data_IF_155669054950
#
_entry.id   IF_155669054950
#
_cell.length_a   1.000
_cell.length_b   1.000
_cell.length_c   1.000
_cell.angle_alpha   90.00
_cell.angle_beta   90.00
_cell.angle_gamma   90.00
#
_symmetry.space_group_name_H-M   'P 1'
#
loop_
_entity.id
_entity.type
_entity.pdbx_description
1 polymer ?
#
# COMPACT_ATOMS: atom_id res chain seq x y z
N UNK A 1 18.30 -14.79 15.12
CA UNK A 1 16.99 -14.13 14.86
C UNK A 1 16.54 -14.34 13.56
N UNK A 2 15.50 -13.80 13.14
CA UNK A 2 14.83 -14.19 11.96
C UNK A 2 14.40 -12.95 11.06
N UNK A 3 14.51 -13.24 9.87
CA UNK A 3 14.23 -11.52 8.87
C UNK A 3 12.61 -11.28 9.88
N UNK A 4 12.44 -10.20 9.52
CA UNK A 4 10.98 -9.37 9.68
C UNK A 4 10.77 -8.73 8.37
N UNK A 5 9.34 -8.35 8.13
CA UNK A 5 8.68 -7.91 6.98
C UNK A 5 8.00 -6.60 7.59
N UNK A 6 8.17 -5.37 6.66
CA UNK A 6 6.99 -4.63 6.89
C UNK A 6 6.70 -3.93 5.63
N UNK A 7 5.67 -2.99 5.59
CA UNK A 7 5.07 -2.18 4.48
C UNK A 7 5.22 -0.71 4.42
N UNK A 8 5.55 -0.03 3.76
CA UNK A 8 5.37 1.48 4.01
C UNK A 8 4.54 2.19 3.33
N UNK A 9 3.47 2.88 3.19
CA UNK A 9 3.31 3.85 2.05
C UNK A 9 3.90 5.20 1.80
N UNK A 10 4.16 5.54 0.84
CA UNK A 10 5.04 6.64 0.13
C UNK A 10 3.75 7.58 -0.56
N UNK A 11 4.11 8.43 -0.55
CA UNK A 11 3.24 9.71 -1.95
C UNK A 11 4.35 10.61 -2.22
N UNK A 12 3.91 10.91 -4.03
CA UNK A 12 5.30 11.73 -4.46
C UNK A 12 4.06 13.05 -4.52
N UNK A 13 4.82 14.29 -4.91
CA UNK A 13 4.69 15.57 -5.36
C UNK A 13 3.47 15.84 -4.19
N UNK A 14 3.88 15.67 -2.75
CA UNK A 14 3.27 16.02 -1.66
C UNK A 14 3.81 17.43 -1.72
N UNK A 15 3.24 18.72 -1.47
CA UNK A 15 3.01 19.59 -1.02
C UNK A 15 1.61 20.67 0.22
N UNK A 16 2.45 21.72 0.73
CA UNK A 16 1.85 22.72 1.45
C UNK A 16 2.03 24.34 1.64
N UNK A 17 1.21 24.71 2.51
CA UNK A 17 0.97 26.01 2.29
C UNK A 17 1.60 26.63 3.74
N UNK A 18 1.84 25.66 4.80
CA UNK A 18 2.36 26.10 6.31
C UNK A 18 3.47 25.97 6.46
N UNK A 19 4.82 26.91 7.11
CA UNK A 19 5.52 26.94 7.89
C UNK A 19 6.34 25.20 7.90
N UNK A 20 6.38 24.01 8.18
CA UNK A 20 6.39 23.20 8.49
C UNK A 20 6.90 22.49 7.04
N UNK A 21 6.25 23.50 5.41
CA UNK A 21 6.42 22.47 4.17
C UNK A 21 8.09 23.50 4.32
N UNK A 22 8.36 24.42 4.69
CA UNK A 22 9.27 24.95 4.77
C UNK A 22 10.83 24.11 4.38
N UNK A 23 11.96 24.37 3.08
CA UNK A 23 13.03 23.40 3.64
C UNK A 23 14.28 24.12 3.79
N UNK A 24 14.88 23.78 4.98
CA UNK A 24 15.98 24.31 5.21
C UNK A 24 17.39 23.89 3.97
N UNK A 25 18.05 24.55 3.55
CA UNK A 25 18.52 24.92 2.22
C UNK A 25 19.77 25.28 2.47
N UNK A 26 20.84 24.18 2.69
CA UNK A 26 22.23 24.48 3.01
C UNK A 26 23.76 24.65 1.68
N UNK A 27 22.56 24.84 0.07
CA UNK A 27 23.11 24.91 -0.92
C UNK A 27 22.81 26.43 -1.46
N UNK A 28 21.93 27.27 -0.24
CA UNK A 28 21.51 28.56 -0.88
C UNK A 28 23.16 29.59 -0.86
N UNK A 29 23.12 30.49 -2.18
CA UNK A 29 24.25 31.27 -2.49
C UNK A 29 25.26 30.24 -3.22
N UNK A 30 24.96 29.15 -3.31
CA UNK A 30 26.32 28.72 -4.11
C UNK A 30 27.41 28.27 -3.63
N UNK A 31 27.30 28.44 -2.15
CA UNK A 31 29.08 27.85 -1.82
C UNK A 31 28.89 26.67 -1.69
N UNK A 32 28.04 25.82 -1.98
CA UNK A 32 27.94 24.30 -1.60
C UNK A 32 28.29 23.61 -2.92
N UNK A 33 28.28 24.37 -3.52
CA UNK A 33 27.76 23.93 -5.60
C UNK A 33 26.30 23.63 -6.16
N UNK A 34 26.53 23.20 -7.00
CA UNK A 34 25.01 23.12 -7.92
C UNK A 34 24.29 22.09 -7.21
N UNK A 35 23.05 22.45 -7.02
CA UNK A 35 21.89 21.33 -6.62
C UNK A 35 20.60 21.84 -7.08
N UNK A 36 20.67 21.47 -8.41
CA UNK A 36 19.18 21.72 -9.57
C UNK A 36 18.54 22.83 -9.44
N UNK A 37 19.17 23.53 -8.77
CA UNK A 37 19.20 25.06 -8.95
C UNK A 37 18.40 25.91 -7.09
N UNK A 38 18.54 24.86 -6.46
CA UNK A 38 18.52 24.82 -4.87
C UNK A 38 19.29 26.08 -4.89
N UNK A 39 20.79 26.07 -5.32
CA UNK A 39 21.58 27.18 -5.00
C UNK A 39 21.22 28.37 -5.17
N UNK A 40 20.41 28.71 -6.09
CA UNK A 40 19.47 29.76 -6.26
C UNK A 40 18.76 30.66 -5.40
N UNK A 41 18.25 29.72 -4.72
CA UNK A 41 17.07 29.62 -3.61
C UNK A 41 17.42 30.11 -2.13
N UNK A 42 16.58 30.94 -1.56
CA UNK A 42 16.89 31.37 -0.21
C UNK A 42 16.81 29.96 0.61
N UNK A 43 17.37 30.23 2.10
CA UNK A 43 17.35 29.47 3.29
C UNK A 43 16.62 29.93 4.03
N UNK A 44 15.16 29.36 4.94
CA UNK A 44 14.28 28.41 3.88
C UNK A 44 13.86 28.67 2.96
N UNK A 45 13.74 27.38 1.46
CA UNK A 45 12.88 27.23 0.56
C UNK A 45 11.16 27.67 1.10
N UNK A 46 10.58 28.50 1.02
CA UNK A 46 9.60 28.58 0.61
C UNK A 46 8.46 27.49 0.29
N UNK A 47 7.88 27.06 1.30
CA UNK A 47 7.29 26.00 1.05
C UNK A 47 5.93 25.64 -0.08
N UNK A 48 5.68 27.27 -1.21
CA UNK A 48 5.13 27.49 -2.53
C UNK A 48 5.79 26.77 -3.59
N UNK A 49 7.69 26.49 -2.77
CA UNK A 49 8.37 26.52 -4.19
C UNK A 49 8.78 25.04 -3.65
N UNK A 50 8.24 24.16 -2.47
CA UNK A 50 8.85 22.92 -2.62
C UNK A 50 7.45 21.71 -2.74
N UNK A 51 8.00 21.10 -3.20
CA UNK A 51 7.43 19.18 -3.70
C UNK A 51 8.13 18.51 -3.22
N UNK A 52 7.39 17.31 -2.62
CA UNK A 52 8.16 16.44 -1.59
C UNK A 52 7.87 15.45 -2.59
N UNK A 53 8.78 14.36 -2.62
CA UNK A 53 8.54 12.94 -3.56
C UNK A 53 9.14 12.03 -2.36
N UNK A 54 8.34 10.65 -2.10
CA UNK A 54 8.45 9.17 -1.39
C UNK A 54 8.24 9.99 -0.03
N UNK A 55 7.52 10.78 0.26
CA UNK A 55 6.60 11.31 1.79
C UNK A 55 6.31 10.09 2.98
N UNK A 56 6.87 9.50 3.46
CA UNK A 56 6.16 8.43 4.18
C UNK A 56 4.91 8.48 4.60
N UNK A 57 3.37 8.40 4.41
CA UNK A 57 2.37 8.50 4.67
C UNK A 57 2.10 7.12 6.11
N UNK A 58 2.19 6.11 5.74
CA UNK A 58 2.16 5.36 6.77
C UNK A 58 3.01 3.74 7.09
N UNK A 59 3.14 3.07 7.64
CA UNK A 59 4.18 1.89 7.87
C UNK A 59 3.05 0.85 8.86
N UNK A 60 3.53 -0.29 8.39
CA UNK A 60 3.14 -1.36 9.15
C UNK A 60 3.92 -2.40 9.02
N UNK A 61 3.36 -3.48 10.50
CA UNK A 61 3.02 -3.20 11.25
C UNK A 61 3.83 -1.87 12.24
N UNK A 62 5.12 -1.93 12.18
CA UNK A 62 5.69 -0.82 12.31
C UNK A 62 7.02 -0.80 12.12
N UNK A 63 8.41 0.01 11.89
CA UNK A 63 9.48 0.15 11.64
C UNK A 63 9.76 -1.05 12.18
N UNK A 64 9.88 -1.80 13.19
CA UNK A 64 10.40 -2.65 13.85
C UNK A 64 10.46 -4.18 12.82
N UNK A 65 9.22 -4.06 12.24
CA UNK A 65 8.66 -4.75 10.69
C UNK A 65 8.07 -6.05 11.73
N UNK A 66 7.31 -7.07 11.28
CA UNK A 66 6.71 -8.32 11.45
C UNK A 66 7.62 -9.51 11.61
N UNK A 67 7.67 -10.07 12.88
CA UNK A 67 8.35 -11.11 13.34
C UNK A 67 7.34 -12.48 12.83
N UNK A 68 7.92 -13.63 12.65
CA UNK A 68 7.31 -15.22 12.41
C UNK A 68 6.62 -15.24 11.09
N UNK A 69 7.09 -14.48 10.34
CA UNK A 69 6.37 -14.25 8.65
C UNK A 69 7.47 -15.77 8.04
N UNK A 70 8.55 -14.90 8.53
CA UNK A 70 9.93 -15.87 7.36
C UNK A 70 10.35 -17.18 8.74
N UNK A 71 10.26 -17.96 8.60
CA UNK A 71 11.04 -18.87 9.73
C UNK A 71 12.76 -18.47 9.70
N UNK A 72 13.41 -19.29 10.87
CA UNK A 72 14.72 -19.17 11.05
C UNK A 72 15.59 -19.98 9.81
N UNK A 73 14.82 -20.88 9.21
CA UNK A 73 15.45 -21.48 8.28
C UNK A 73 14.92 -21.80 6.90
N UNK A 74 15.02 -21.49 5.83
CA UNK A 74 14.68 -20.84 4.73
C UNK A 74 15.11 -22.10 3.79
N UNK A 75 14.74 -22.38 2.65
CA UNK A 75 15.22 -23.22 1.46
C UNK A 75 14.79 -21.86 -0.03
N UNK A 76 15.86 -22.22 -0.62
CA UNK A 76 15.76 -21.77 -2.44
C UNK A 76 14.35 -21.99 -2.98
N UNK A 77 13.76 -21.37 -2.93
CA UNK A 77 12.40 -21.09 -3.77
C UNK A 77 11.19 -20.91 -3.02
N UNK A 78 11.59 -21.30 -1.42
CA UNK A 78 10.40 -20.89 -0.49
C UNK A 78 9.88 -19.71 -0.46
N UNK A 79 8.21 -19.43 -0.37
CA UNK A 79 7.92 -18.20 -0.39
C UNK A 79 6.61 -18.18 0.83
N UNK A 80 7.08 -16.98 1.22
CA UNK A 80 6.50 -16.36 2.31
C UNK A 80 5.55 -15.06 2.14
N UNK A 81 4.34 -15.14 3.16
CA UNK A 81 3.00 -14.11 2.29
C UNK A 81 2.80 -13.12 3.98
N UNK A 82 2.94 -12.01 3.86
CA UNK A 82 2.82 -11.42 4.68
C UNK A 82 1.35 -10.15 4.14
N UNK A 83 0.19 -10.12 4.99
CA UNK A 83 -0.57 -9.03 4.73
C UNK A 83 -0.66 -7.77 5.52
N UNK A 84 -0.64 -6.93 5.03
CA UNK A 84 -1.06 -5.34 5.73
C UNK A 84 -2.02 -4.56 5.40
N UNK A 85 -2.72 -3.79 6.25
CA UNK A 85 -3.76 -3.33 5.77
C UNK A 85 -4.02 -1.82 6.34
N UNK A 86 -3.96 -0.62 5.17
CA UNK A 86 -3.41 0.50 5.29
C UNK A 86 -5.28 1.41 4.94
N UNK A 87 -5.59 2.10 5.58
CA UNK A 87 -6.28 3.19 5.59
C UNK A 87 -5.53 4.78 4.61
N UNK A 88 -6.64 4.86 3.54
CA UNK A 88 -6.05 6.16 2.99
C UNK A 88 -7.24 7.14 2.85
N UNK A 89 -6.61 7.88 4.05
CA UNK A 89 -7.62 9.21 4.35
C UNK A 89 -7.47 9.69 2.55
N UNK A 90 -8.81 10.30 2.04
CA UNK A 90 -9.12 11.04 1.21
C UNK A 90 -8.12 12.29 0.78
N UNK A 91 -7.17 13.05 1.69
CA UNK A 91 -6.48 14.17 1.55
C UNK A 91 -5.40 13.81 1.01
N UNK A 92 -4.94 12.43 0.95
CA UNK A 92 -4.20 11.56 0.11
C UNK A 92 -4.15 11.35 -1.28
N UNK A 93 -3.40 11.65 -2.50
CA UNK A 93 -3.63 11.41 -4.03
C UNK A 93 -2.80 9.87 -4.29
N UNK A 94 -3.77 8.81 -4.19
CA UNK A 94 -4.06 7.63 -4.37
C UNK A 94 -3.01 7.39 -5.86
N UNK A 95 -3.32 8.46 -6.65
CA UNK A 95 -2.26 8.06 -7.91
C UNK A 95 -0.79 8.55 -7.74
N UNK A 96 -0.55 8.79 -6.77
CA UNK A 96 0.99 8.88 -6.42
C UNK A 96 1.56 8.50 -5.06
N UNK A 97 0.48 7.27 -4.73
CA UNK A 97 0.71 6.66 -3.52
C UNK A 97 1.76 5.54 -4.38
N UNK A 98 2.59 5.05 -3.40
CA UNK A 98 3.75 3.52 -3.37
C UNK A 98 3.62 2.33 -2.48
N UNK A 99 3.75 1.71 -2.70
CA UNK A 99 3.35 0.60 -1.35
C UNK A 99 5.25 0.09 -1.88
N UNK A 100 5.50 -0.19 -0.46
CA UNK A 100 7.28 -0.86 -0.17
C UNK A 100 7.16 -1.50 0.43
N UNK A 101 7.29 -3.09 0.30
CA UNK A 101 8.06 -3.76 1.10
C UNK A 101 9.24 -3.68 1.35
N UNK A 102 9.56 -4.42 2.58
CA UNK A 102 11.02 -4.05 3.30
C UNK A 102 11.37 -5.62 3.68
N UNK A 103 12.06 -6.40 3.55
CA UNK A 103 12.99 -7.42 4.40
C UNK A 103 13.72 -6.57 5.32
N UNK A 104 13.77 -6.94 6.79
CA UNK A 104 14.42 -6.48 7.71
C UNK A 104 15.29 -7.40 7.90
N UNK A 105 16.66 -7.40 8.39
CA UNK A 105 17.17 -8.31 9.01
C UNK A 105 17.33 -8.69 10.56
N UNK A 106 18.13 -9.65 11.22
CA UNK A 106 17.94 -9.58 12.53
C UNK A 106 18.63 -8.80 13.20
N UNK A 107 19.69 -7.71 12.55
CA UNK A 107 20.13 -6.78 12.98
C UNK A 107 19.34 -5.31 13.18
N UNK A 108 18.01 -5.69 12.74
CA UNK A 108 17.10 -4.52 12.25
C UNK A 108 17.33 -3.47 11.34
N UNK A 109 18.42 -3.77 10.21
CA UNK A 109 18.24 -3.06 9.15
C UNK A 109 17.99 -3.58 7.76
N UNK A 110 17.66 -3.41 6.86
CA UNK A 110 16.85 -3.40 5.69
C UNK A 110 17.78 -3.53 5.23
N UNK A 111 17.32 -5.09 4.19
CA UNK A 111 18.16 -5.91 3.23
C UNK A 111 17.93 -5.96 2.32
N UNK A 112 16.36 -6.09 1.77
CA UNK A 112 15.96 -5.71 0.55
C UNK A 112 14.41 -5.09 0.69
N UNK A 113 14.27 -4.08 -0.52
CA UNK A 113 12.97 -3.96 -0.59
C UNK A 113 12.70 -4.08 -2.04
N UNK A 114 11.30 -4.09 -2.35
CA UNK A 114 10.44 -3.54 -3.91
C UNK A 114 9.27 -3.36 -3.51
N UNK A 115 8.86 -2.54 -4.85
CA UNK A 115 7.72 -1.52 -4.92
C UNK A 115 7.40 -1.24 -5.87
N UNK A 116 5.79 -0.98 -5.15
CA UNK A 116 4.31 -1.38 -6.99
C UNK A 116 3.87 0.30 -6.04
N UNK A 117 3.14 0.70 -7.51
CA UNK A 117 1.84 1.40 -7.40
C UNK A 117 0.45 0.87 -6.65
N UNK A 118 -0.53 1.71 -6.24
CA UNK A 118 -1.47 0.89 -5.72
C UNK A 118 -2.34 0.02 -7.23
N UNK A 119 -2.08 0.60 -8.24
CA UNK A 119 -3.08 0.24 -9.89
C UNK A 119 -2.33 -1.33 -9.61
N UNK A 120 -0.52 -0.85 -9.84
CA UNK A 120 0.46 -2.04 -10.00
C UNK A 120 0.06 -3.82 -8.84
N UNK A 121 -0.56 -2.86 -7.47
CA UNK A 121 -0.58 -3.72 -6.86
C UNK A 121 -1.87 -4.57 -7.00
N UNK A 122 -3.23 -3.78 -7.40
CA UNK A 122 -4.47 -3.97 -8.14
C UNK A 122 -4.11 -5.36 -8.99
N UNK A 123 -3.72 -5.24 -9.94
CA UNK A 123 -3.95 -5.58 -11.31
C UNK A 123 -2.60 -7.14 -11.13
N UNK A 124 -2.06 -7.19 -9.92
CA UNK A 124 -1.15 -8.59 -9.42
C UNK A 124 -2.07 -8.86 -8.27
N UNK A 125 -3.21 -8.67 -7.91
CA UNK A 125 -4.48 -9.36 -7.41
C UNK A 125 -4.70 -9.14 -5.76
N UNK A 126 -3.62 -8.11 -5.92
CA UNK A 126 -3.89 -7.53 -4.10
C UNK A 126 -4.83 -6.30 -4.20
N UNK A 127 -5.81 -6.71 -3.01
CA UNK A 127 -7.21 -5.94 -3.28
C UNK A 127 -7.03 -4.66 -2.62
N UNK A 128 -6.69 -3.50 -3.24
CA UNK A 128 -6.76 -2.32 -3.30
C UNK A 128 -8.30 -1.91 -2.65
N UNK A 129 -8.65 -1.68 -1.54
CA UNK A 129 -9.56 -0.96 -1.16
C UNK A 129 -11.21 -1.83 -0.69
N UNK A 130 -10.93 -2.57 -0.57
CA UNK A 130 -12.77 -2.44 0.70
C UNK A 130 -12.91 -1.19 1.15
N UNK A 131 -13.80 -0.62 0.77
CA UNK A 131 -14.41 0.47 1.44
C UNK A 131 -15.57 0.03 1.96
N UNK A 132 -14.75 -0.33 3.84
CA UNK A 132 -15.55 -0.21 4.87
C UNK A 132 -16.74 0.33 5.00
N UNK A 133 -18.03 -0.23 4.38
CA UNK A 133 -19.39 1.06 4.09
C UNK A 133 -19.24 0.71 5.63
N UNK A 134 -19.38 1.71 6.51
CA UNK A 134 -19.47 1.88 7.96
C UNK A 134 -20.79 1.10 8.67
N UNK A 135 -20.81 -0.06 8.98
CA UNK A 135 -22.61 -0.54 9.54
C UNK A 135 -22.58 -1.76 8.68
N UNK A 136 -21.61 -1.93 7.67
CA UNK A 136 -22.41 -3.35 6.82
C UNK A 136 -21.25 -4.46 7.15
N UNK A 137 -21.51 -5.51 7.77
CA UNK A 137 -21.39 -6.85 7.96
C UNK A 137 -21.44 -7.71 6.81
N UNK A 138 -19.91 -7.79 7.06
CA UNK A 138 -19.63 -8.66 5.36
C UNK A 138 -20.21 -9.71 4.89
N UNK A 139 -20.54 -10.59 6.12
CA UNK A 139 -21.38 -12.05 6.13
C UNK A 139 -22.64 -11.38 5.92
N UNK A 140 -23.63 -10.65 5.95
CA UNK A 140 -24.70 -10.47 5.43
C UNK A 140 -24.65 -9.75 4.25
N UNK A 141 -23.85 -9.42 3.36
CA UNK A 141 -23.63 -8.97 2.07
C UNK A 141 -23.59 -10.02 0.87
N UNK A 142 -23.16 -11.08 1.46
CA UNK A 142 -22.70 -12.30 0.21
C UNK A 142 -23.14 -13.23 1.01
N UNK A 143 -23.92 -14.22 0.90
CA UNK A 143 -24.46 -15.22 1.48
C UNK A 143 -24.49 -16.53 -0.01
N UNK A 144 -24.02 -17.48 0.98
CA UNK A 144 -23.35 -18.85 -0.48
C UNK A 144 -24.13 -19.86 0.24
N UNK A 145 -25.29 -20.42 -0.06
CA UNK A 145 -25.88 -21.83 0.59
C UNK A 145 -26.66 -22.43 -0.97
N UNK A 146 -26.25 -23.64 -0.42
CA UNK A 146 -25.63 -24.31 0.41
C UNK A 146 -24.30 -24.53 0.12
N UNK A 147 -23.66 -23.82 1.29
CA UNK A 147 -21.72 -24.51 1.56
C UNK A 147 -21.22 -25.52 2.18
N UNK A 148 -20.65 -26.61 1.95
CA UNK A 148 -20.51 -26.68 0.91
C UNK A 148 -21.64 -27.31 0.01
N UNK A 149 -21.42 -27.07 -1.85
CA UNK A 149 -22.20 -27.11 -2.18
C UNK A 149 -22.05 -28.65 -2.78
N UNK A 150 -23.33 -29.39 -2.97
CA UNK A 150 -22.90 -30.53 -4.12
C UNK A 150 -23.30 -30.40 -5.76
N UNK A 151 -24.37 -29.74 -6.18
CA UNK A 151 -24.82 -29.58 -7.45
C UNK A 151 -24.49 -28.49 -7.55
N UNK A 152 -24.72 -27.23 -6.58
CA UNK A 152 -25.29 -25.74 -6.71
C UNK A 152 -24.84 -25.14 -5.63
N UNK A 153 -24.51 -23.72 -5.57
CA UNK A 153 -24.93 -22.73 -4.57
C UNK A 153 -25.51 -21.55 -4.86
N UNK A 154 -26.37 -20.96 -4.18
CA UNK A 154 -26.96 -20.03 -4.59
C UNK A 154 -26.10 -18.94 -4.01
N UNK A 155 -25.76 -17.29 -4.67
CA UNK A 155 -25.17 -16.48 -4.32
C UNK A 155 -26.03 -15.41 -4.20
N UNK A 156 -26.93 -15.04 -3.14
CA UNK A 156 -27.16 -13.89 -2.65
C UNK A 156 -26.04 -12.60 -2.01
N UNK A 157 -26.31 -11.49 -2.80
CA UNK A 157 -25.89 -10.70 -3.04
C UNK A 157 -26.69 -9.47 -2.06
N UNK A 158 -27.20 -9.03 -1.35
CA UNK A 158 -27.52 -7.50 -0.31
C UNK A 158 -26.90 -6.45 -0.31
N UNK A 159 -27.48 -5.68 -1.75
CA UNK A 159 -26.69 -4.39 -1.41
C UNK A 159 -27.37 -2.83 -1.35
N UNK A 160 -27.17 -2.29 -0.49
CA UNK A 160 -28.25 -1.19 0.59
C UNK A 160 -27.88 -0.03 -0.45
N UNK A 161 -27.19 -0.20 -2.07
CA UNK A 161 -27.49 0.89 -2.53
C UNK A 161 -26.97 0.78 -3.89
N UNK A 162 -27.60 1.45 -5.36
CA UNK A 162 -27.31 1.08 -6.37
C UNK A 162 -25.81 0.80 -6.84
N UNK A 163 -24.96 -0.03 -7.00
CA UNK A 163 -24.07 -0.02 -7.28
C UNK A 163 -23.72 -1.25 -8.45
N UNK A 164 -22.75 -1.11 -9.14
CA UNK A 164 -22.01 -2.07 -10.31
C UNK A 164 -21.16 -3.03 -9.36
N UNK A 165 -21.96 -4.87 -9.70
CA UNK A 165 -21.38 -5.78 -9.09
C UNK A 165 -20.79 -6.61 -9.89
N UNK A 166 -19.41 -6.87 -10.39
CA UNK A 166 -19.00 -7.81 -10.66
C UNK A 166 -18.84 -9.19 -10.09
N UNK A 167 -19.09 -10.53 -10.56
CA UNK A 167 -19.23 -11.69 -9.94
C UNK A 167 -18.19 -12.29 -10.57
N UNK A 168 -17.35 -13.33 -10.47
CA UNK A 168 -15.91 -14.10 -10.63
C UNK A 168 -16.32 -15.27 -9.93
N UNK A 169 -16.36 -16.17 -10.49
CA UNK A 169 -16.20 -17.94 -9.97
C UNK A 169 -14.46 -18.30 -10.74
N UNK A 170 -14.16 -18.12 -9.54
CA UNK A 170 -12.45 -19.25 -9.70
C UNK A 170 -12.28 -20.04 -9.44
N UNK A 171 -11.26 -20.97 -9.76
CA UNK A 171 -10.58 -22.38 -9.47
C UNK A 171 -9.55 -22.42 -8.05
N UNK A 172 -9.20 -23.41 -7.69
CA UNK A 172 -8.39 -23.02 -6.64
C UNK A 172 -6.99 -22.54 -7.42
N UNK A 173 -6.69 -22.39 -8.38
CA UNK A 173 -5.80 -21.91 -9.11
C UNK A 173 -5.51 -20.31 -9.75
N UNK A 174 -6.64 -19.63 -9.08
CA UNK A 174 -7.26 -18.31 -9.31
C UNK A 174 -7.73 -18.19 -11.27
N UNK A 175 -7.97 -19.33 -11.60
CA UNK A 175 -7.96 -18.75 -13.05
C UNK A 175 -9.84 -18.70 -13.03
N UNK A 176 -10.16 -17.95 -13.79
CA UNK A 176 -11.88 -17.61 -14.33
C UNK A 176 -12.42 -18.67 -14.40
N UNK A 177 -13.58 -18.98 -14.11
CA UNK A 177 -14.19 -20.39 -14.81
C UNK A 177 -15.38 -19.53 -14.91
N UNK A 178 -16.22 -18.76 -14.25
CA UNK A 178 -17.40 -18.01 -15.21
C UNK A 178 -16.90 -16.84 -14.69
N UNK A 179 -17.35 -15.06 -15.11
CA UNK A 179 -17.93 -14.17 -15.11
C UNK A 179 -19.30 -13.69 -15.40
N UNK A 180 -19.64 -13.17 -14.77
CA UNK A 180 -20.94 -11.85 -15.20
C UNK A 180 -21.03 -10.59 -14.82
N UNK A 181 -21.61 -9.57 -15.29
CA UNK A 181 -21.40 -8.05 -14.79
C UNK A 181 -23.07 -8.17 -14.54
#
# INVERSE_FOLDING_TARGET
GSFKVACVLTEDGVTGTGAGYNQANAYAGGNNGVMGGFEALPSPVPAAQMVYDHVARAIAPSFTGQTGVIPASTSAGDTYTANFTFTLPSTWDETQMHIVGMLIDPQGKIDNAGYTTIDGAVQNGYVAGVQEIAGLNLEQLLVLAPNPATDFTNVTLHIPTKAQVSLKVLDAKGSILQGRQ
#
